data_IF_731778356220
#
_entry.id   IF_731778356220
#
_cell.length_a   1.000
_cell.length_b   1.000
_cell.length_c   1.000
_cell.angle_alpha   90.00
_cell.angle_beta   90.00
_cell.angle_gamma   90.00
#
_symmetry.space_group_name_H-M   'P 1'
#
loop_
_entity.id
_entity.type
_entity.pdbx_description
1 polymer ?
#
# COMPACT_ATOMS: atom_id res chain seq x y z
N UNK A 1 -8.57 21.78 28.89
CA UNK A 1 -8.08 20.95 28.33
C UNK A 1 -8.62 19.75 27.88
N UNK A 2 -8.83 19.75 26.61
CA UNK A 2 -9.47 19.10 26.14
C UNK A 2 -8.79 17.89 25.64
N UNK A 3 -8.65 16.55 26.71
CA UNK A 3 -8.37 15.26 26.49
C UNK A 3 -8.86 15.05 25.59
N UNK A 4 -8.13 14.02 24.19
CA UNK A 4 -7.84 13.45 22.92
C UNK A 4 -8.86 11.80 23.84
N UNK A 5 -9.99 11.33 22.90
CA UNK A 5 -10.12 10.33 22.31
C UNK A 5 -9.15 9.62 22.69
N UNK A 6 -8.88 8.21 23.45
CA UNK A 6 -7.64 7.64 23.31
C UNK A 6 -7.45 6.73 21.78
N UNK A 7 -8.34 6.80 21.19
CA UNK A 7 -7.73 6.21 19.67
C UNK A 7 -6.68 7.78 18.60
N UNK A 8 -7.73 8.47 19.12
CA UNK A 8 -6.33 9.66 18.40
C UNK A 8 -5.34 10.46 19.11
N UNK A 9 -5.23 9.74 20.30
CA UNK A 9 -4.04 9.88 20.84
C UNK A 9 -2.97 8.88 20.41
N UNK A 10 -3.43 7.86 20.41
CA UNK A 10 -2.68 6.51 19.77
C UNK A 10 -1.87 7.01 18.23
N UNK A 11 -3.29 7.39 17.41
CA UNK A 11 -2.86 7.90 16.08
C UNK A 11 -1.80 9.05 16.52
N UNK A 12 -1.93 9.78 16.77
CA UNK A 12 -0.90 10.94 16.95
C UNK A 12 0.69 10.83 17.27
N UNK A 13 0.21 9.50 18.22
CA UNK A 13 1.33 8.23 18.87
C UNK A 13 2.69 7.60 18.05
N UNK A 14 1.68 7.13 17.08
CA UNK A 14 2.29 5.99 16.17
C UNK A 14 2.77 7.35 15.10
N UNK A 15 2.09 8.29 14.58
CA UNK A 15 2.59 9.42 13.38
C UNK A 15 4.05 9.84 13.76
N UNK A 16 3.83 9.75 15.09
CA UNK A 16 5.24 10.44 15.62
C UNK A 16 6.19 9.56 15.65
N UNK A 17 5.95 8.54 15.96
CA UNK A 17 7.24 7.29 16.35
C UNK A 17 7.21 6.69 15.34
N UNK A 18 6.66 6.24 14.64
CA UNK A 18 6.54 5.28 13.94
C UNK A 18 7.46 5.08 12.47
N UNK A 19 7.80 6.36 11.80
CA UNK A 19 8.37 6.73 10.62
C UNK A 19 10.10 6.55 11.21
N UNK A 20 10.41 7.03 11.84
CA UNK A 20 11.86 6.50 12.94
C UNK A 20 11.87 5.29 12.84
N UNK A 21 11.51 4.29 13.31
CA UNK A 21 11.31 2.98 13.75
C UNK A 21 11.65 2.15 12.61
N UNK A 22 10.46 2.63 11.58
CA UNK A 22 10.29 1.81 10.25
C UNK A 22 11.34 2.33 9.40
N UNK A 23 12.32 3.60 9.41
CA UNK A 23 13.63 3.72 8.83
C UNK A 23 14.91 2.62 9.15
N UNK A 24 15.00 2.58 10.69
CA UNK A 24 15.51 2.33 11.54
C UNK A 24 15.55 0.21 11.17
N UNK A 25 14.86 -0.02 10.88
CA UNK A 25 13.93 -1.25 10.67
C UNK A 25 13.90 -1.43 9.55
N UNK A 26 14.19 -1.03 8.58
CA UNK A 26 14.87 -1.15 6.80
C UNK A 26 15.84 -1.05 6.83
N UNK A 27 16.60 -0.33 7.91
CA UNK A 27 18.08 0.02 7.59
C UNK A 27 18.77 -1.30 8.24
N UNK A 28 18.35 -2.18 9.48
CA UNK A 28 19.00 -3.55 10.12
C UNK A 28 18.27 -4.54 8.94
N UNK A 29 17.25 -4.51 8.28
CA UNK A 29 16.79 -5.51 7.22
C UNK A 29 17.98 -5.72 6.04
N UNK A 30 18.01 -4.14 5.71
CA UNK A 30 19.03 -4.09 4.55
C UNK A 30 20.45 -4.57 4.65
N UNK A 31 20.64 -4.30 6.20
CA UNK A 31 22.50 -4.97 6.62
C UNK A 31 22.09 -6.64 6.91
N UNK A 32 21.07 -7.07 7.22
CA UNK A 32 20.93 -8.57 7.86
C UNK A 32 21.02 -9.17 6.29
N UNK A 33 19.95 -8.33 5.61
CA UNK A 33 19.70 -9.55 4.20
C UNK A 33 21.48 -8.87 2.98
N UNK A 34 22.18 -8.55 3.27
CA UNK A 34 23.63 -8.12 2.30
C UNK A 34 24.47 -9.03 3.02
N UNK A 35 24.37 -9.84 4.29
CA UNK A 35 25.34 -10.58 4.56
C UNK A 35 25.61 -12.00 3.23
N UNK A 36 26.26 -12.53 2.87
CA UNK A 36 25.93 -13.49 2.62
C UNK A 36 25.52 -14.94 2.81
N UNK A 37 24.61 -15.10 1.72
CA UNK A 37 23.42 -16.04 2.55
C UNK A 37 24.47 -17.69 3.15
N UNK A 38 24.25 -18.58 3.92
CA UNK A 38 24.62 -19.35 4.88
C UNK A 38 24.51 -20.46 3.83
N UNK A 39 25.94 -21.31 3.63
CA UNK A 39 26.02 -22.14 2.17
C UNK A 39 25.15 -23.61 2.73
N UNK A 40 25.09 -23.63 3.98
CA UNK A 40 23.71 -25.37 4.64
C UNK A 40 22.64 -24.85 4.08
N UNK A 41 22.02 -25.82 3.78
CA UNK A 41 20.38 -25.54 3.70
C UNK A 41 19.32 -25.20 4.95
N UNK A 42 19.89 -25.77 5.83
CA UNK A 42 19.11 -25.38 7.50
C UNK A 42 19.18 -23.46 7.57
N UNK A 43 20.46 -23.55 7.36
CA UNK A 43 21.00 -22.29 7.85
C UNK A 43 20.84 -21.00 7.13
N UNK A 44 20.23 -21.64 5.68
CA UNK A 44 19.73 -20.68 4.26
C UNK A 44 18.44 -20.43 4.41
N UNK A 45 17.69 -22.15 4.81
CA UNK A 45 16.10 -21.59 4.86
C UNK A 45 15.73 -20.72 6.25
N UNK A 46 16.73 -20.70 7.31
CA UNK A 46 17.04 -20.27 8.79
C UNK A 46 16.64 -18.75 8.27
N UNK A 47 17.77 -18.26 7.55
CA UNK A 47 18.11 -16.94 7.11
C UNK A 47 17.34 -15.87 5.90
N UNK A 48 16.43 -17.28 5.43
CA UNK A 48 15.62 -16.63 4.43
C UNK A 48 14.22 -16.48 5.68
N UNK A 49 13.55 -17.04 5.85
CA UNK A 49 12.54 -16.99 7.31
C UNK A 49 12.65 -15.82 8.01
N UNK A 50 14.04 -15.27 8.61
CA UNK A 50 14.36 -14.28 9.57
C UNK A 50 13.78 -12.99 8.04
N UNK A 51 14.35 -13.24 6.77
CA UNK A 51 14.34 -11.35 5.97
C UNK A 51 12.78 -11.75 5.56
N UNK A 52 12.12 -12.83 5.26
CA UNK A 52 10.24 -12.66 5.55
C UNK A 52 9.78 -12.07 6.46
N UNK A 53 10.16 -12.58 7.88
CA UNK A 53 9.49 -11.99 9.30
C UNK A 53 9.93 -10.34 9.09
N UNK A 54 10.91 -10.05 8.69
CA UNK A 54 11.55 -8.66 8.57
C UNK A 54 10.59 -7.79 8.06
N UNK A 55 10.56 -8.50 6.38
CA UNK A 55 9.36 -7.52 5.35
C UNK A 55 8.54 -7.25 6.30
N UNK A 56 7.63 -8.41 6.67
CA UNK A 56 6.09 -8.88 6.80
C UNK A 56 6.15 -8.06 8.16
N UNK A 57 7.31 -7.43 9.18
CA UNK A 57 6.88 -6.56 10.28
C UNK A 57 6.82 -5.40 9.30
N UNK A 58 8.01 -4.65 8.46
CA UNK A 58 7.70 -3.43 7.76
C UNK A 58 6.44 -3.00 7.05
N UNK A 59 5.89 -4.12 6.57
CA UNK A 59 4.63 -3.81 5.56
C UNK A 59 3.91 -3.74 6.50
N UNK A 60 3.36 -4.36 8.22
CA UNK A 60 2.22 -4.46 9.25
C UNK A 60 2.69 -2.76 9.80
N UNK A 61 3.96 -2.21 9.72
CA UNK A 61 4.17 -0.76 10.17
C UNK A 61 4.04 0.00 9.52
N UNK A 62 4.06 -0.12 7.99
CA UNK A 62 3.79 0.55 7.13
C UNK A 62 1.68 0.96 6.88
N UNK A 63 1.38 -0.13 7.28
CA UNK A 63 0.04 -0.55 7.41
C UNK A 63 -0.68 0.25 8.49
N UNK A 64 0.07 0.53 9.42
CA UNK A 64 -0.37 0.83 10.62
C UNK A 64 -0.16 2.37 10.86
N UNK A 65 1.35 2.79 9.97
CA UNK A 65 1.80 4.40 9.82
C UNK A 65 0.60 5.19 8.69
N UNK A 66 -0.34 4.21 7.75
CA UNK A 66 -1.52 5.06 6.86
C UNK A 66 -2.71 4.77 7.47
N UNK A 67 -3.05 3.99 8.45
CA UNK A 67 -4.25 4.22 9.10
C UNK A 67 -4.31 5.13 10.63
N UNK A 68 -2.80 5.28 11.08
CA UNK A 68 -2.66 6.76 11.93
C UNK A 68 -2.72 7.53 10.83
N UNK A 69 -1.96 7.74 9.91
CA UNK A 69 -2.43 9.04 9.35
C UNK A 69 -3.90 9.39 8.47
N UNK A 70 -4.61 8.77 8.52
CA UNK A 70 -6.08 8.61 8.20
C UNK A 70 -6.27 8.55 6.07
N UNK A 71 -4.93 8.09 5.74
CA UNK A 71 -4.59 7.30 4.61
C UNK A 71 -5.09 5.84 4.65
N UNK A 72 -5.92 5.17 5.41
CA UNK A 72 -6.57 3.76 5.15
C UNK A 72 -7.33 3.59 3.94
N UNK A 73 -5.98 3.31 2.79
CA UNK A 73 -7.21 2.62 1.61
C UNK A 73 -7.65 2.02 1.74
N UNK A 74 -7.97 0.65 3.22
CA UNK A 74 -9.20 -0.06 2.98
C UNK A 74 -10.37 0.21 3.61
N UNK A 75 -10.56 1.71 3.81
CA UNK A 75 -11.52 2.29 4.02
C UNK A 75 -11.83 3.76 3.04
N UNK A 76 -11.40 3.91 2.53
CA UNK A 76 -11.33 4.99 1.28
C UNK A 76 -11.93 4.17 -0.05
N UNK A 77 -12.57 5.00 -1.46
CA UNK A 77 -13.44 3.91 -1.29
C UNK A 77 -13.18 3.64 -3.43
N UNK A 78 -12.24 2.23 -2.96
CA UNK A 78 -11.94 0.90 -3.82
C UNK A 78 -13.03 1.32 -4.87
N UNK A 79 -14.22 1.45 -4.16
CA UNK A 79 -15.67 1.31 -4.84
C UNK A 79 -16.17 2.51 -6.08
N UNK A 80 -15.59 3.64 -5.07
CA UNK A 80 -15.95 4.75 -6.07
C UNK A 80 -15.04 4.97 -6.84
N UNK A 81 -13.63 4.71 -6.82
CA UNK A 81 -12.26 4.53 -7.84
C UNK A 81 -12.77 3.94 -8.98
N UNK A 82 -13.16 2.99 -8.44
CA UNK A 82 -13.72 1.59 -9.60
C UNK A 82 -15.02 1.96 -10.45
N UNK A 83 -15.67 2.31 -9.87
CA UNK A 83 -16.75 3.05 -10.71
C UNK A 83 -16.81 4.51 -11.38
N UNK A 84 -15.48 5.02 -11.39
CA UNK A 84 -14.83 6.14 -11.55
C UNK A 84 -14.33 5.68 -12.96
N UNK A 85 -13.24 4.92 -13.10
CA UNK A 85 -12.83 4.26 -13.66
C UNK A 85 -13.81 3.13 -15.22
N UNK A 86 -14.78 2.81 -14.27
CA UNK A 86 -15.72 2.06 -15.04
C UNK A 86 -16.79 3.21 -16.14
N UNK A 87 -17.68 4.34 -15.61
CA UNK A 87 -17.58 5.51 -15.68
C UNK A 87 -17.20 6.01 -16.95
N UNK A 88 -15.50 6.00 -17.03
CA UNK A 88 -14.81 6.87 -18.11
C UNK A 88 -14.47 5.73 -18.72
N UNK A 89 -14.44 4.36 -18.66
CA UNK A 89 -14.10 3.63 -20.03
C UNK A 89 -15.80 3.29 -20.58
N UNK A 90 -16.98 3.23 -19.87
CA UNK A 90 -18.12 3.41 -20.25
C UNK A 90 -18.54 4.23 -21.66
N UNK A 91 -18.04 6.13 -20.76
CA UNK A 91 -17.67 7.03 -21.91
C UNK A 91 -17.21 7.21 -23.39
N UNK A 92 -15.95 6.15 -23.26
CA UNK A 92 -15.00 6.32 -24.27
C UNK A 92 -15.52 5.02 -25.52
N UNK A 93 -16.31 4.57 -24.31
CA UNK A 93 -16.75 3.02 -25.69
C UNK A 93 -18.38 4.02 -26.21
N UNK A 94 -19.00 4.77 -25.93
CA UNK A 94 -19.84 5.59 -26.49
C UNK A 94 -19.78 6.48 -27.38
N UNK A 95 -18.31 6.88 -27.15
CA UNK A 95 -17.84 8.06 -28.27
C UNK A 95 -17.03 7.10 -29.04
N UNK A 96 -16.83 6.40 -29.56
CA UNK A 96 -15.91 5.47 -30.44
C UNK A 96 -17.49 4.91 -31.26
N UNK A 97 -18.83 4.08 -30.55
CA UNK A 97 -19.47 4.19 -31.35
C UNK A 97 -20.54 5.02 -31.64
N UNK A 98 -20.53 6.40 -31.72
CA UNK A 98 -21.21 7.90 -32.40
C UNK A 98 -21.00 8.08 -33.74
N UNK A 99 -18.81 8.04 -33.30
CA UNK A 99 -18.07 7.88 -35.08
C UNK A 99 -18.56 6.96 -36.13
N UNK A 100 -18.82 6.13 -36.10
CA UNK A 100 -19.15 4.88 -36.86
C UNK A 100 -20.75 4.81 -37.39
N UNK A 101 -21.70 5.91 -36.73
CA UNK A 101 -23.29 6.18 -37.41
C UNK A 101 -23.12 6.87 -38.41
N UNK A 102 -22.65 8.16 -38.22
CA UNK A 102 -22.25 9.12 -39.41
C UNK A 102 -22.08 9.19 -40.91
N UNK A 103 -21.48 7.97 -41.33
CA UNK A 103 -20.55 7.49 -42.45
C UNK A 103 -21.77 7.22 -44.06
N UNK A 104 -22.77 6.36 -43.01
CA UNK A 104 -23.94 5.70 -43.82
C UNK A 104 -24.57 6.49 -44.38
N UNK A 105 -24.88 7.74 -45.15
CA UNK A 105 -26.28 8.58 -45.75
C UNK A 105 -26.19 8.69 -46.90
N UNK A 106 -25.24 8.79 -47.38
CA UNK A 106 -24.65 9.38 -48.54
C UNK A 106 -24.23 8.45 -50.26
N UNK A 107 -25.32 7.81 -50.87
CA UNK A 107 -25.22 7.48 -51.81
C UNK A 107 -26.43 7.42 -52.42
#
# INVERSE_FOLDING_TARGET
MTDAPPSTALRATLRRRLPKLLRKAAGDYAAFAADPPPADAKSFAGHQAACKAALAHLDAGLKLLAWAEGNDTRNGPAGDDLAHMLDAARASVAEADTDVSDDALET
#
